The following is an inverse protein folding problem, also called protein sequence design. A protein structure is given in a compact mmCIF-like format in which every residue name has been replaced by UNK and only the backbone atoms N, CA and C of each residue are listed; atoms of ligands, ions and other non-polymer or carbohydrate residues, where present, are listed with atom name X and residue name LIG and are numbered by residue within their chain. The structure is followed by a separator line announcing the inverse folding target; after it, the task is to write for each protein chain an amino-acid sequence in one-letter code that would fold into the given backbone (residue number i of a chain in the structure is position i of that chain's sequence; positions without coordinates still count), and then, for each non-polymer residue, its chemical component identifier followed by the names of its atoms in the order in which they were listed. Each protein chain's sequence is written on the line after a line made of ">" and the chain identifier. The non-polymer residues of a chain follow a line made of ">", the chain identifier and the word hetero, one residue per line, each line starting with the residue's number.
data_IF_714548989083
#
_entry.id   IF_714548989083
#
_cell.length_a   1.000
_cell.length_b   1.000
_cell.length_c   1.000
_cell.angle_alpha   90.00
_cell.angle_beta   90.00
_cell.angle_gamma   90.00
#
_symmetry.space_group_name_H-M   'P 1'
#
loop_
_entity.id
_entity.type
_entity.pdbx_description
1 polymer ?
#
# COMPACT_ATOMS: atom_id res chain seq x y z
N UNK A 1 3.22 3.15 -16.61
CA UNK A 1 2.69 3.14 -18.55
C UNK A 1 3.99 2.98 -18.74
N UNK A 2 3.66 1.87 -20.08
CA UNK A 2 5.14 1.93 -21.06
C UNK A 2 4.70 2.99 -21.94
N UNK A 3 5.97 3.39 -22.38
CA UNK A 3 6.76 4.42 -23.17
C UNK A 3 7.63 3.40 -24.46
N UNK A 4 7.19 2.50 -24.75
CA UNK A 4 7.72 1.87 -25.78
C UNK A 4 8.48 0.55 -25.01
N UNK A 5 8.74 0.53 -23.96
CA UNK A 5 8.84 -1.22 -23.17
C UNK A 5 8.48 -2.03 -23.71
N UNK A 6 9.14 -3.45 -24.13
CA UNK A 6 8.49 -4.72 -25.00
C UNK A 6 7.49 -4.28 -25.80
N UNK A 7 8.05 -3.19 -26.94
CA UNK A 7 6.74 -2.67 -27.77
C UNK A 7 5.51 -2.40 -27.82
N UNK A 8 5.21 -1.94 -26.21
CA UNK A 8 4.59 -1.77 -25.64
C UNK A 8 3.97 -0.08 -25.41
N UNK A 9 2.76 -0.06 -25.23
CA UNK A 9 2.51 1.66 -25.24
C UNK A 9 1.19 1.55 -23.85
N UNK A 10 1.08 2.61 -23.20
CA UNK A 10 -0.06 2.27 -22.06
C UNK A 10 0.06 1.71 -20.74
N UNK A 11 -1.22 0.79 -20.42
CA UNK A 11 -1.24 0.17 -18.93
C UNK A 11 -1.73 -1.02 -19.11
N UNK A 12 -2.19 -1.79 -19.96
CA UNK A 12 -3.05 -2.85 -20.28
C UNK A 12 -1.65 -4.31 -20.55
N UNK A 13 -1.16 -4.42 -19.14
CA UNK A 13 0.26 -5.61 -19.37
C UNK A 13 0.76 -6.05 -17.89
N UNK A 14 1.06 -6.97 -17.74
CA UNK A 14 1.50 -7.03 -16.51
C UNK A 14 3.09 -6.94 -15.81
N UNK A 15 3.68 -6.30 -17.20
CA UNK A 15 4.52 -5.60 -16.66
C UNK A 15 4.87 -4.93 -16.00
N UNK A 16 6.11 -5.09 -15.17
CA UNK A 16 6.45 -4.25 -13.68
C UNK A 16 6.60 -2.47 -13.99
N UNK A 17 6.59 -1.99 -15.45
CA UNK A 17 6.68 -0.25 -15.93
C UNK A 17 5.02 -0.37 -15.64
N UNK A 18 4.09 -1.18 -16.22
CA UNK A 18 2.55 -1.20 -16.23
C UNK A 18 2.07 -0.91 -15.19
N UNK A 19 2.35 -2.17 -13.88
CA UNK A 19 1.55 -2.27 -12.59
C UNK A 19 2.62 -1.44 -11.63
N UNK A 20 3.34 -1.12 -11.57
CA UNK A 20 4.19 -0.70 -9.98
C UNK A 20 4.31 1.21 -10.37
N UNK A 21 3.42 1.61 -9.12
CA UNK A 21 2.86 2.90 -9.37
C UNK A 21 3.76 3.49 -7.54
N UNK A 22 4.18 4.89 -7.94
CA UNK A 22 3.91 5.48 -6.46
C UNK A 22 3.72 5.58 -5.13
N UNK A 23 4.11 5.36 -4.55
CA UNK A 23 3.32 5.22 -2.80
C UNK A 23 4.22 6.59 -1.83
N UNK A 24 3.51 7.19 -1.32
CA UNK A 24 4.43 8.35 -0.52
C UNK A 24 3.45 8.38 0.36
N UNK A 25 3.59 8.25 1.83
CA UNK A 25 2.85 8.64 3.07
C UNK A 25 3.48 9.77 3.85
N UNK A 26 3.04 10.81 4.14
CA UNK A 26 3.44 11.63 5.45
C UNK A 26 2.49 11.10 6.58
N UNK A 27 2.57 10.63 7.72
CA UNK A 27 2.09 10.76 9.07
C UNK A 27 2.82 11.72 9.94
N UNK A 28 2.28 12.37 10.21
CA UNK A 28 2.72 13.28 11.51
C UNK A 28 3.27 12.60 12.57
N UNK A 29 4.32 13.30 13.30
CA UNK A 29 5.14 12.73 14.24
C UNK A 29 6.65 11.18 13.92
N UNK A 30 5.59 10.88 12.94
CA UNK A 30 6.14 9.33 12.28
C UNK A 30 7.23 9.42 11.33
N UNK A 31 6.81 10.28 10.45
CA UNK A 31 7.54 10.41 9.06
C UNK A 31 8.37 11.55 8.42
N UNK A 32 7.27 12.52 9.47
CA UNK A 32 8.04 14.30 9.87
C UNK A 32 9.59 14.32 9.74
N UNK A 33 10.27 15.06 9.05
CA UNK A 33 12.00 15.27 8.61
C UNK A 33 12.88 13.96 8.34
N UNK A 34 11.70 12.55 8.47
CA UNK A 34 12.43 11.21 8.34
C UNK A 34 12.84 11.39 6.19
N UNK A 35 14.08 10.40 6.12
CA UNK A 35 14.05 10.22 4.66
C UNK A 35 13.75 8.60 4.84
N UNK A 36 12.38 7.89 5.30
CA UNK A 36 12.34 7.18 5.11
C UNK A 36 12.13 6.36 4.03
N UNK A 37 12.63 4.84 3.63
CA UNK A 37 12.49 4.00 2.24
C UNK A 37 12.57 2.62 2.82
N UNK A 38 11.57 1.88 1.60
CA UNK A 38 11.27 0.36 1.99
C UNK A 38 11.61 -0.11 0.54
N UNK A 39 11.68 -1.57 0.55
CA UNK A 39 11.36 -2.25 -0.48
C UNK A 39 10.72 -3.33 -0.52
N UNK A 40 9.65 -2.95 0.56
CA UNK A 40 8.43 -4.26 1.08
C UNK A 40 7.61 -4.12 -0.20
N UNK A 41 6.91 -5.08 -0.19
CA UNK A 41 6.21 -5.21 -1.38
C UNK A 41 4.54 -5.04 -0.63
N UNK A 42 3.59 -4.15 -1.02
CA UNK A 42 2.21 -3.48 -1.14
C UNK A 42 2.00 -3.79 -1.94
N UNK A 43 0.51 -3.83 -2.13
CA UNK A 43 -0.17 -3.67 -3.28
C UNK A 43 -1.47 -2.18 -2.58
N UNK A 44 -2.25 -1.94 -3.70
CA UNK A 44 -2.80 -0.55 -3.59
C UNK A 44 -4.10 -0.99 -3.08
N UNK A 45 -4.48 -2.37 -2.54
CA UNK A 45 -5.82 -2.46 -1.73
C UNK A 45 -5.31 -2.52 -0.53
N UNK A 46 -3.98 -2.50 -0.14
CA UNK A 46 -3.61 -2.56 1.28
C UNK A 46 -3.99 -0.88 1.59
N UNK A 47 -4.08 0.04 0.88
CA UNK A 47 -3.97 1.75 1.44
C UNK A 47 -5.48 1.36 2.15
N UNK A 48 -6.58 0.57 2.24
CA UNK A 48 -7.96 1.08 2.87
C UNK A 48 -7.65 0.72 4.42
N UNK A 49 -7.09 -0.76 4.76
CA UNK A 49 -7.07 -0.89 6.02
C UNK A 49 -5.77 -0.24 6.46
N UNK A 50 -4.60 0.21 5.93
CA UNK A 50 -3.94 0.99 6.58
C UNK A 50 -4.22 2.29 7.12
N UNK A 51 -4.78 3.41 6.34
CA UNK A 51 -5.54 4.58 6.72
C UNK A 51 -6.43 4.46 7.78
N UNK A 52 -7.31 2.89 7.84
CA UNK A 52 -8.13 2.72 8.69
C UNK A 52 -7.43 2.78 10.09
N UNK A 53 -6.35 1.73 10.13
CA UNK A 53 -5.86 1.81 11.50
C UNK A 53 -4.96 2.68 11.59
N UNK A 54 -4.57 3.51 10.81
CA UNK A 54 -3.65 4.64 11.04
C UNK A 54 -4.73 6.09 12.14
N UNK A 55 -5.60 5.80 11.80
CA UNK A 55 -6.62 6.81 12.34
C UNK A 55 -7.44 6.31 13.26
N UNK A 56 -7.03 5.18 14.00
CA UNK A 56 -7.77 4.52 15.06
C UNK A 56 -8.67 3.76 14.73
N UNK A 57 -9.25 3.05 13.37
CA UNK A 57 -10.03 2.12 13.51
C UNK A 57 -9.67 1.45 12.33
N UNK A 58 -9.19 -0.02 13.20
CA UNK A 58 -8.88 -1.16 12.30
C UNK A 58 -9.89 -1.80 11.84
N UNK A 59 -9.79 -2.46 10.48
CA UNK A 59 -11.11 -2.84 9.96
C UNK A 59 -10.68 -4.34 9.48
N UNK A 60 -11.70 -5.26 9.50
CA UNK A 60 -11.42 -7.17 9.33
C UNK A 60 -11.28 -7.19 7.74
N UNK A 61 -10.50 -7.87 7.98
CA UNK A 61 -10.62 -8.90 6.87
C UNK A 61 -11.93 -9.67 6.22
N UNK A 62 -12.06 -9.29 4.84
CA UNK A 62 -12.88 -10.24 4.25
C UNK A 62 -13.12 -11.51 4.28
N UNK A 63 -14.41 -12.50 4.90
CA UNK A 63 -14.27 -13.45 5.03
C UNK A 63 -14.56 -14.18 3.69
N UNK A 64 -14.97 -15.27 3.60
CA UNK A 64 -15.64 -15.54 1.84
C UNK A 64 -16.85 -15.91 1.75
N UNK A 65 -17.89 -15.74 3.38
CA UNK A 65 -19.40 -15.26 3.15
C UNK A 65 -19.38 -13.66 2.67
N UNK A 66 -19.49 -13.23 2.13
CA UNK A 66 -20.08 -11.62 1.56
C UNK A 66 -21.20 -11.43 1.94
N UNK A 67 -21.15 -11.40 3.34
CA UNK A 67 -22.38 -10.64 4.22
C UNK A 67 -21.84 -9.20 5.07
N UNK A 68 -20.69 -9.45 4.58
CA UNK A 68 -20.19 -7.90 5.42
C UNK A 68 -20.53 -7.04 4.59
N UNK A 69 -20.69 -5.80 5.35
CA UNK A 69 -20.56 -4.66 4.45
C UNK A 69 -19.33 -3.86 4.46
N UNK A 70 -18.64 -3.91 5.60
CA UNK A 70 -17.48 -3.48 5.72
C UNK A 70 -16.47 -3.98 6.44
N UNK A 71 -15.55 -4.62 5.42
CA UNK A 71 -14.33 -5.34 5.02
C UNK A 71 -13.24 -5.05 4.04
N UNK A 72 -11.83 -5.78 4.26
CA UNK A 72 -10.82 -5.43 3.52
C UNK A 72 -10.12 -6.61 3.39
N UNK A 73 -9.57 -6.82 2.04
CA UNK A 73 -9.66 -7.71 1.61
C UNK A 73 -7.44 -7.22 1.32
N UNK A 74 -7.67 -6.42 1.46
CA UNK A 74 -6.10 -5.87 1.54
C UNK A 74 -5.69 -6.26 3.03
N UNK A 75 -4.19 -5.88 3.12
CA UNK A 75 -3.04 -6.34 4.93
C UNK A 75 -2.64 -4.68 4.84
N UNK A 76 -3.32 -4.02 6.29
CA UNK A 76 -2.26 -3.01 6.66
C UNK A 76 -0.80 -3.05 6.98
N UNK A 77 -0.33 -2.29 6.32
CA UNK A 77 1.52 -1.99 6.05
C UNK A 77 1.52 -1.22 7.55
N UNK A 78 1.21 -1.22 8.36
CA UNK A 78 1.48 0.25 9.35
C UNK A 78 2.23 -0.64 10.02
N UNK A 79 2.37 -2.25 10.70
CA UNK A 79 4.15 -2.72 10.70
C UNK A 79 5.08 -2.24 10.47
N UNK A 80 5.12 -2.35 8.92
CA UNK A 80 6.19 -2.32 8.05
C UNK A 80 6.61 -0.64 8.47
N UNK A 81 5.48 0.20 8.49
CA UNK A 81 6.19 1.27 8.65
C UNK A 81 6.43 2.00 10.12
N UNK A 82 6.38 1.28 10.96
CA UNK A 82 6.64 1.37 12.52
C UNK A 82 8.22 0.71 11.93
N UNK A 83 8.35 -0.83 11.97
CA UNK A 83 9.25 -1.17 11.55
C UNK A 83 10.58 -0.36 10.86
N UNK A 84 10.16 0.69 10.15
CA UNK A 84 11.22 1.16 9.27
C UNK A 84 11.24 2.90 10.23
N UNK A 85 10.42 3.18 11.21
CA UNK A 85 10.43 4.12 11.87
C UNK A 85 11.45 3.76 13.09
N UNK A 86 11.47 2.87 13.39
CA UNK A 86 12.34 2.10 14.89
C UNK A 86 13.40 1.65 14.47
N UNK A 87 13.72 0.76 13.41
CA UNK A 87 14.67 0.14 13.19
C UNK A 87 15.67 1.55 12.51
N UNK A 88 15.66 2.90 12.35
CA UNK A 88 16.77 3.90 11.92
C UNK A 88 17.40 5.09 13.00
#
# INVERSE_FOLDING_TARGET
>A
WSLGEHSQWAKYSNFEVAVRVPLILSIPEKTTNKNLKTNAIVELVDLFPTIAELSGNPIEICHENITEILCSEGMSFVPIIDDIVDNK
#
